data_IF_003831496162
#
_entry.id   IF_003831496162
#
_cell.length_a   1.000
_cell.length_b   1.000
_cell.length_c   1.000
_cell.angle_alpha   90.00
_cell.angle_beta   90.00
_cell.angle_gamma   90.00
#
_symmetry.space_group_name_H-M   'P 1'
#
loop_
_entity.id
_entity.type
_entity.pdbx_description
1 polymer ?
#
# COMPACT_ATOMS: atom_id res chain seq x y z
N UNK A 1 -6.66 -6.52 -8.96
CA UNK A 1 -6.35 -7.44 -10.10
C UNK A 1 -5.64 -8.59 -10.42
N UNK A 2 -5.52 -9.28 -9.71
CA UNK A 2 -5.18 -10.50 -9.61
C UNK A 2 -4.56 -11.19 -10.75
N UNK A 3 -5.79 -11.26 -12.07
CA UNK A 3 -5.22 -12.05 -12.91
C UNK A 3 -4.25 -11.39 -13.48
N UNK A 4 -3.85 -10.41 -13.80
CA UNK A 4 -2.75 -9.18 -13.51
C UNK A 4 -1.56 -9.96 -12.93
N UNK A 5 -2.10 -9.51 -11.54
CA UNK A 5 -0.69 -9.26 -10.57
C UNK A 5 -0.94 -10.62 -10.46
N UNK A 6 0.25 -11.97 -10.67
CA UNK A 6 0.13 -12.72 -10.60
C UNK A 6 1.47 -13.89 -11.72
N UNK A 7 1.80 -14.70 -11.11
CA UNK A 7 2.91 -15.45 -11.71
C UNK A 7 2.41 -15.98 -13.24
N UNK A 8 3.39 -16.16 -14.24
CA UNK A 8 3.08 -15.70 -15.45
C UNK A 8 4.66 -17.23 -16.03
N UNK A 9 5.04 -18.16 -14.72
CA UNK A 9 5.81 -18.66 -15.29
C UNK A 9 5.48 -19.90 -15.39
N UNK A 10 4.52 -20.59 -15.18
CA UNK A 10 4.02 -21.72 -15.33
C UNK A 10 2.58 -22.01 -16.00
N UNK A 11 2.23 -22.46 -16.66
CA UNK A 11 0.57 -22.59 -17.65
C UNK A 11 -0.22 -22.70 -17.08
N UNK A 12 0.38 -24.60 -15.90
CA UNK A 12 -0.47 -25.04 -14.84
C UNK A 12 -0.76 -24.38 -13.61
N UNK A 13 -0.06 -23.42 -13.32
CA UNK A 13 -0.40 -22.49 -12.47
C UNK A 13 -1.80 -21.92 -12.77
N UNK A 14 -1.50 -20.85 -14.33
CA UNK A 14 -2.31 -19.81 -14.46
C UNK A 14 -3.90 -20.52 -14.68
N UNK A 15 -3.92 -21.68 -15.17
CA UNK A 15 -5.01 -22.94 -15.88
C UNK A 15 -5.55 -23.14 -14.78
N UNK A 16 -5.00 -23.64 -13.16
CA UNK A 16 -5.65 -24.51 -12.17
C UNK A 16 -6.18 -23.05 -11.09
N UNK A 17 -5.02 -22.39 -11.02
CA UNK A 17 -5.88 -21.08 -10.26
C UNK A 17 -6.63 -20.44 -10.51
N UNK A 18 -7.63 -20.27 -8.87
CA UNK A 18 -9.08 -19.42 -9.67
C UNK A 18 -9.51 -17.91 -8.58
N UNK A 19 -9.11 -16.74 -9.49
CA UNK A 19 -9.19 -15.46 -8.27
C UNK A 19 -10.54 -15.42 -8.22
N UNK A 20 -11.35 -14.87 -6.85
CA UNK A 20 -12.59 -14.95 -6.61
C UNK A 20 -12.92 -13.78 -6.86
N UNK A 21 -12.40 -12.54 -7.32
CA UNK A 21 -12.76 -10.78 -6.97
C UNK A 21 -11.81 -10.58 -7.91
N UNK A 22 -12.18 -9.32 -8.67
CA UNK A 22 -11.55 -8.23 -9.70
C UNK A 22 -10.03 -7.65 -8.61
N UNK A 23 -10.03 -7.65 -7.54
CA UNK A 23 -9.07 -7.06 -6.46
C UNK A 23 -8.86 -8.36 -5.24
N UNK A 24 -7.85 -8.93 -6.00
CA UNK A 24 -8.05 -10.09 -4.47
C UNK A 24 -7.31 -9.42 -3.14
N UNK A 25 -8.29 -9.70 -2.32
CA UNK A 25 -7.37 -8.95 -0.73
C UNK A 25 -6.40 -10.23 -0.22
N UNK A 26 -5.46 -9.66 0.81
CA UNK A 26 -4.57 -9.81 1.02
C UNK A 26 -4.63 -11.13 1.39
N UNK A 27 -5.78 -11.75 2.13
CA UNK A 27 -5.99 -13.39 2.37
C UNK A 27 -5.33 -14.44 1.46
N UNK A 28 -6.60 -13.74 0.19
CA UNK A 28 -6.39 -14.74 -0.94
C UNK A 28 -4.78 -14.62 -1.55
N UNK A 29 -4.18 -13.46 -2.08
CA UNK A 29 -2.79 -13.20 -2.10
C UNK A 29 -2.11 -14.49 -1.44
N UNK A 30 -2.20 -14.45 -0.14
CA UNK A 30 -1.06 -15.39 0.56
C UNK A 30 -1.40 -17.00 0.37
N UNK A 31 -2.70 -17.22 0.41
CA UNK A 31 -3.16 -19.07 0.05
C UNK A 31 -2.33 -19.08 -1.40
N UNK A 32 -2.16 -17.77 -2.06
CA UNK A 32 -1.98 -18.18 -3.95
C UNK A 32 -0.20 -18.28 -3.89
N UNK A 33 0.49 -17.18 -2.89
CA UNK A 33 2.17 -17.62 -2.43
C UNK A 33 2.56 -19.03 -2.01
N UNK A 34 1.32 -19.44 -0.92
CA UNK A 34 1.41 -20.79 -0.54
C UNK A 34 1.33 -21.99 -1.26
N UNK A 35 0.11 -21.54 -1.73
CA UNK A 35 0.24 -23.38 -2.61
C UNK A 35 0.90 -23.52 -3.88
N UNK A 36 1.32 -21.70 -4.59
CA UNK A 36 3.16 -21.91 -5.13
C UNK A 36 4.00 -22.42 -4.84
N UNK A 37 4.85 -22.20 -3.27
CA UNK A 37 5.51 -22.79 -2.50
C UNK A 37 5.65 -23.92 -2.08
N UNK A 38 4.27 -24.88 -1.85
CA UNK A 38 3.66 -26.12 -2.14
C UNK A 38 3.90 -26.84 -3.11
N UNK A 39 3.54 -26.18 -4.53
CA UNK A 39 3.30 -26.83 -5.87
C UNK A 39 5.08 -27.03 -6.31
N UNK A 40 5.54 -26.13 -5.72
CA UNK A 40 7.45 -26.22 -6.58
C UNK A 40 8.17 -26.63 -4.97
N UNK A 41 7.67 -26.86 -4.17
CA UNK A 41 8.19 -27.53 -2.74
C UNK A 41 9.72 -26.66 -2.58
N UNK A 42 9.50 -25.01 -3.05
CA UNK A 42 10.24 -23.98 -2.16
C UNK A 42 10.70 -23.69 -0.39
N UNK A 43 9.88 -24.31 0.56
CA UNK A 43 9.96 -24.91 1.56
C UNK A 43 11.08 -24.57 2.77
N UNK A 44 12.05 -26.46 1.51
CA UNK A 44 12.22 -27.07 2.28
C UNK A 44 14.03 -26.41 1.88
N UNK A 45 14.20 -25.00 0.89
CA UNK A 45 15.21 -24.44 0.94
C UNK A 45 15.11 -23.13 1.50
N UNK A 46 13.89 -22.32 2.80
CA UNK A 46 13.55 -21.50 3.05
C UNK A 46 13.83 -21.92 4.53
N UNK A 47 15.12 -20.85 5.08
CA UNK A 47 14.69 -20.61 6.66
C UNK A 47 14.09 -19.57 7.17
N UNK A 48 12.83 -19.56 7.68
CA UNK A 48 12.05 -18.82 8.41
C UNK A 48 12.82 -18.41 9.61
N UNK A 49 11.78 -17.62 9.97
CA UNK A 49 12.14 -16.94 11.23
C UNK A 49 13.89 -16.41 11.03
N UNK A 50 14.47 -16.29 10.24
CA UNK A 50 16.22 -15.87 10.74
C UNK A 50 16.19 -14.67 9.70
N UNK A 51 17.28 -13.99 10.38
CA UNK A 51 17.45 -12.71 9.88
C UNK A 51 18.77 -12.46 9.12
N UNK A 52 19.38 -12.25 7.86
CA UNK A 52 20.37 -11.90 7.30
C UNK A 52 20.95 -10.02 7.90
N UNK A 53 22.00 -10.09 8.62
CA UNK A 53 22.35 -9.16 9.83
C UNK A 53 23.59 -8.40 8.73
N UNK A 54 23.95 -9.43 7.81
CA UNK A 54 25.30 -8.76 7.48
C UNK A 54 25.49 -9.59 6.08
N UNK A 55 26.69 -9.19 5.07
CA UNK A 55 27.08 -9.24 4.08
C UNK A 55 28.07 -9.07 4.07
N UNK A 56 29.37 -9.63 3.93
CA UNK A 56 30.67 -9.38 3.69
C UNK A 56 31.26 -10.07 2.92
N UNK A 57 31.99 -8.85 1.52
CA UNK A 57 32.76 -9.73 0.37
C UNK A 57 34.29 -10.41 0.87
N UNK A 58 34.58 -11.53 0.75
CA UNK A 58 35.71 -12.19 1.48
C UNK A 58 36.72 -12.38 -0.39
N UNK A 59 36.59 -11.98 -0.80
CA UNK A 59 37.69 -11.84 -2.70
C UNK A 59 37.10 -13.02 -3.30
N UNK A 60 36.27 -14.35 -2.58
CA UNK A 60 35.90 -15.09 -3.86
C UNK A 60 34.53 -15.65 -3.27
N UNK A 61 34.16 -14.93 -2.09
CA UNK A 61 32.54 -15.70 -1.73
C UNK A 61 32.23 -14.27 -1.21
N UNK A 62 31.30 -15.12 -0.50
CA UNK A 62 30.15 -13.71 0.69
C UNK A 62 30.09 -14.36 1.97
N UNK A 63 30.25 -14.34 2.79
CA UNK A 63 30.25 -14.40 4.19
C UNK A 63 28.42 -13.63 4.43
N UNK A 64 27.56 -14.25 4.70
CA UNK A 64 26.20 -14.66 5.30
C UNK A 64 25.89 -14.59 6.86
N UNK A 65 26.23 -13.17 7.52
CA UNK A 65 25.50 -13.32 8.64
C UNK A 65 24.17 -13.37 9.23
N UNK A 66 23.46 -14.53 9.97
CA UNK A 66 22.08 -14.52 9.62
C UNK A 66 22.01 -14.62 11.34
N UNK A 67 20.69 -14.07 12.03
CA UNK A 67 20.43 -14.64 13.77
C UNK A 67 18.83 -15.11 13.49
N UNK A 68 18.81 -15.89 14.34
CA UNK A 68 17.19 -16.29 14.76
C UNK A 68 16.53 -15.21 14.79
N UNK A 69 15.50 -15.60 14.57
CA UNK A 69 14.39 -13.80 15.46
C UNK A 69 13.34 -15.01 16.02
N UNK A 70 13.86 -14.57 17.56
CA UNK A 70 13.20 -15.32 18.84
C UNK A 70 12.09 -14.11 18.85
N UNK A 71 10.50 -14.72 18.72
CA UNK A 71 9.67 -13.56 19.30
C UNK A 71 9.84 -13.35 20.61
N UNK A 72 10.44 -12.49 21.04
CA UNK A 72 9.43 -11.31 21.82
C UNK A 72 11.15 -11.83 23.56
N UNK A 73 12.22 -11.91 23.53
CA UNK A 73 13.08 -11.54 24.30
C UNK A 73 14.70 -11.54 23.67
N UNK A 74 14.91 -10.16 24.14
CA UNK A 74 16.22 -9.76 24.11
C UNK A 74 17.46 -10.40 24.60
N UNK A 75 17.41 -11.94 24.42
CA UNK A 75 18.71 -12.73 24.20
C UNK A 75 19.20 -13.08 23.27
N UNK A 76 21.03 -13.04 23.32
CA UNK A 76 22.10 -13.15 22.73
C UNK A 76 21.41 -14.26 21.40
N UNK A 77 20.88 -13.52 20.40
CA UNK A 77 20.35 -14.48 19.31
C UNK A 77 21.84 -14.54 18.70
N UNK A 78 21.89 -16.22 18.54
CA UNK A 78 22.96 -17.04 17.97
C UNK A 78 22.78 -16.73 16.34
N UNK A 79 24.31 -15.94 16.07
CA UNK A 79 24.55 -15.88 14.85
C UNK A 79 25.62 -16.72 14.00
N UNK A 80 24.66 -17.17 12.93
CA UNK A 80 25.65 -18.35 12.62
C UNK A 80 25.81 -17.21 10.92
N UNK A 81 27.25 -17.83 10.39
CA UNK A 81 27.75 -17.48 9.30
C UNK A 81 27.61 -18.37 8.54
N UNK A 82 27.38 -18.39 7.32
CA UNK A 82 27.00 -19.54 6.03
C UNK A 82 28.00 -18.72 4.84
N UNK A 83 28.58 -19.56 4.01
CA UNK A 83 29.62 -18.39 2.56
C UNK A 83 28.46 -18.80 1.10
N UNK A 84 28.34 -17.68 0.33
CA UNK A 84 27.66 -18.35 -1.01
C UNK A 84 28.66 -17.30 -1.96
N UNK A 85 28.38 -17.82 -3.46
CA UNK A 85 29.47 -17.28 -4.12
C UNK A 85 28.16 -16.06 -4.63
N UNK A 86 27.48 -16.26 -4.85
CA UNK A 86 26.20 -15.02 -5.21
C UNK A 86 25.16 -14.76 -4.03
N UNK A 87 24.50 -13.17 -3.78
CA UNK A 87 23.50 -12.96 -3.38
C UNK A 87 22.20 -12.10 -4.04
N UNK A 88 21.46 -12.81 -3.76
CA UNK A 88 20.42 -12.22 -4.33
C UNK A 88 19.14 -11.60 -3.21
N UNK A 89 19.50 -10.41 -3.51
CA UNK A 89 18.02 -9.40 -2.37
C UNK A 89 17.29 -9.51 -3.01
N UNK A 90 16.37 -10.16 -2.66
CA UNK A 90 14.92 -10.17 -3.26
C UNK A 90 14.00 -9.57 -1.54
N UNK A 91 14.55 -8.51 -1.01
CA UNK A 91 13.84 -8.36 0.34
C UNK A 91 12.92 -7.21 -0.21
N UNK A 92 12.11 -6.93 -0.60
CA UNK A 92 11.29 -6.30 -0.96
C UNK A 92 11.07 -4.98 -1.33
N UNK A 93 10.46 -3.66 -1.89
CA UNK A 93 10.29 -2.34 -1.88
C UNK A 93 9.92 -1.49 -0.91
N UNK A 94 8.84 -2.13 0.08
CA UNK A 94 7.73 -2.29 1.06
C UNK A 94 7.64 -2.59 1.96
N UNK A 95 8.62 -3.00 2.75
CA UNK A 95 8.83 -4.02 3.50
C UNK A 95 9.74 -3.62 5.63
N UNK A 96 10.53 -2.59 5.05
CA UNK A 96 10.59 -1.28 6.20
C UNK A 96 9.73 -0.78 6.86
N UNK A 97 8.81 -1.02 7.79
CA UNK A 97 7.72 -0.48 8.01
C UNK A 97 8.21 0.98 8.34
N UNK A 98 7.77 1.89 8.54
CA UNK A 98 8.12 3.29 9.01
C UNK A 98 6.80 3.90 10.40
N UNK A 99 7.50 3.93 11.25
CA UNK A 99 6.77 4.25 12.92
C UNK A 99 7.85 5.47 13.05
N UNK A 100 6.75 6.54 12.95
CA UNK A 100 7.08 7.95 13.23
C UNK A 100 7.04 7.98 14.46
N UNK A 101 8.27 8.63 15.36
CA UNK A 101 8.40 8.83 16.69
C UNK A 101 8.00 10.14 17.05
N UNK A 102 6.77 10.22 17.92
CA UNK A 102 6.05 11.18 18.55
C UNK A 102 6.64 11.49 19.99
N UNK A 103 6.18 12.44 20.06
CA UNK A 103 6.32 12.95 21.56
C UNK A 103 5.83 12.32 22.37
N UNK A 104 6.86 11.58 23.49
CA UNK A 104 6.07 11.00 24.59
C UNK A 104 4.97 9.96 24.36
N UNK A 105 5.31 9.44 22.57
CA UNK A 105 4.84 7.91 21.98
C UNK A 105 4.44 6.89 23.29
N UNK A 106 5.55 6.49 23.97
CA UNK A 106 5.64 5.30 25.02
C UNK A 106 4.74 5.51 26.17
N UNK A 107 4.56 6.69 26.38
CA UNK A 107 3.34 7.05 28.06
C UNK A 107 1.70 6.35 27.08
N UNK A 108 1.49 6.16 25.92
CA UNK A 108 0.22 5.56 25.75
C UNK A 108 -0.12 4.38 26.33
N UNK A 109 -1.29 4.01 27.23
CA UNK A 109 -1.54 2.82 27.73
C UNK A 109 -2.63 2.15 26.92
N UNK A 110 -3.39 2.57 26.11
CA UNK A 110 -3.83 1.74 25.16
C UNK A 110 -3.08 1.06 23.92
N UNK A 111 -3.96 -0.10 23.27
CA UNK A 111 -3.14 -0.80 22.17
C UNK A 111 -2.60 -0.27 20.79
N UNK A 112 -1.29 -0.30 20.34
CA UNK A 112 -0.64 0.43 19.59
C UNK A 112 -0.91 -0.83 18.54
N UNK A 113 -0.96 -0.39 16.69
CA UNK A 113 -0.98 -1.35 15.89
C UNK A 113 -0.13 -0.83 14.73
N UNK A 114 0.66 -1.07 13.71
CA UNK A 114 1.00 -0.75 12.08
C UNK A 114 0.60 -1.56 11.56
N UNK A 115 0.10 -0.90 10.09
CA UNK A 115 -0.50 -1.94 9.60
C UNK A 115 0.33 -2.90 8.61
N UNK A 116 1.20 -2.51 8.41
CA UNK A 116 2.94 -3.14 8.34
C UNK A 116 3.37 -4.70 8.79
N UNK A 117 2.48 -4.67 10.18
CA UNK A 117 2.92 -5.74 11.28
C UNK A 117 1.28 -5.77 12.41
N UNK A 118 0.46 -6.23 11.55
CA UNK A 118 -0.72 -6.85 11.89
C UNK A 118 -0.38 -7.83 12.55
N UNK A 119 -1.93 -8.04 13.71
CA UNK A 119 -1.68 -9.57 14.59
C UNK A 119 -2.40 -10.21 13.74
N UNK A 120 -2.17 -11.73 13.37
CA UNK A 120 -2.50 -12.60 12.73
C UNK A 120 -4.02 -13.31 13.17
N UNK A 121 -4.58 -12.93 14.71
CA UNK A 121 -5.19 -13.48 15.19
C UNK A 121 -6.46 -12.52 14.61
N UNK A 122 -5.97 -10.90 14.62
CA UNK A 122 -7.04 -10.13 13.64
C UNK A 122 -6.97 -9.30 15.04
N UNK A 123 -8.28 -7.76 14.47
CA UNK A 123 -7.99 -7.16 16.00
C UNK A 123 -9.95 -7.00 15.86
N UNK A 124 -9.99 -6.85 17.05
CA UNK A 124 -11.46 -6.22 17.30
C UNK A 124 -11.38 -4.83 17.97
N UNK A 125 -12.24 -4.24 17.34
CA UNK A 125 -12.51 -2.68 17.59
C UNK A 125 -13.82 -2.72 18.03
N UNK A 126 -14.73 -3.69 18.20
CA UNK A 126 -16.24 -3.33 18.66
C UNK A 126 -15.69 -2.33 20.29
N UNK A 127 -17.16 -1.31 19.93
CA UNK A 127 -16.77 -0.35 21.06
C UNK A 127 -16.03 0.54 21.50
N UNK A 128 -14.71 0.11 20.91
CA UNK A 128 -13.55 0.84 21.00
C UNK A 128 -13.43 2.75 20.24
N UNK A 129 -12.85 3.49 20.96
CA UNK A 129 -12.33 4.85 20.30
C UNK A 129 -11.00 4.71 19.84
N UNK A 130 -10.70 4.71 18.50
CA UNK A 130 -9.57 4.40 17.48
C UNK A 130 -9.35 5.44 16.90
N UNK A 131 -7.86 5.56 16.84
CA UNK A 131 -7.38 6.95 16.02
C UNK A 131 -6.47 6.01 14.63
N UNK A 132 -6.77 6.40 13.56
CA UNK A 132 -5.81 6.00 12.65
C UNK A 132 -4.90 7.31 12.63
N UNK A 133 -3.50 7.48 12.15
CA UNK A 133 -2.80 7.84 11.57
C UNK A 133 -2.43 7.40 10.27
N UNK A 134 -2.31 8.35 9.54
CA UNK A 134 -1.99 8.16 8.19
C UNK A 134 -3.06 8.16 6.92
N UNK A 135 -3.36 8.40 5.82
CA UNK A 135 -4.07 8.42 4.51
C UNK A 135 -3.39 7.89 3.54
N UNK A 136 -2.22 7.53 3.70
CA UNK A 136 -1.90 6.72 2.30
C UNK A 136 -2.78 4.95 2.23
N UNK A 137 -2.25 4.65 1.16
CA UNK A 137 -3.03 2.94 0.86
C UNK A 137 -3.57 2.23 1.62
N UNK A 138 -2.78 2.24 2.89
CA UNK A 138 -3.00 1.14 4.52
C UNK A 138 -3.75 1.96 4.83
N UNK A 139 -3.80 3.22 5.49
CA UNK A 139 -5.25 3.81 6.13
C UNK A 139 -6.87 4.23 5.42
N UNK A 140 -6.31 4.29 3.77
CA UNK A 140 -7.95 4.44 2.89
C UNK A 140 -8.10 3.20 2.93
N UNK A 141 -7.66 1.39 2.61
CA UNK A 141 -8.28 0.57 3.06
C UNK A 141 -8.74 0.08 4.51
N UNK A 142 -8.31 0.53 5.23
CA UNK A 142 -8.50 0.01 6.37
C UNK A 142 -9.36 0.81 7.85
N UNK A 143 -9.57 1.93 6.77
CA UNK A 143 -10.35 3.20 7.41
C UNK A 143 -11.68 2.51 7.37
N UNK A 144 -12.17 2.35 6.17
CA UNK A 144 -13.52 1.51 6.12
C UNK A 144 -14.21 0.62 7.14
N UNK A 145 -12.99 -0.29 7.09
CA UNK A 145 -13.32 -1.81 7.95
C UNK A 145 -13.39 -1.01 9.68
N UNK A 146 -12.18 0.02 9.86
CA UNK A 146 -12.23 -0.03 11.47
C UNK A 146 -13.46 0.63 11.65
N UNK A 147 -14.05 1.61 10.81
CA UNK A 147 -15.06 2.25 11.40
C UNK A 147 -16.57 1.34 11.07
N UNK A 148 -16.67 0.43 10.92
CA UNK A 148 -17.88 -0.17 10.75
C UNK A 148 -18.00 -1.40 11.99
N UNK A 149 -17.09 -1.13 12.52
CA UNK A 149 -16.41 -1.67 13.99
C UNK A 149 -16.09 -0.73 15.04
N UNK A 150 -15.87 0.58 15.33
CA UNK A 150 -15.51 1.26 16.39
C UNK A 150 -16.82 2.01 16.72
N UNK A 151 -16.59 2.23 18.16
CA UNK A 151 -17.33 2.98 18.64
C UNK A 151 -17.28 4.65 18.05
N UNK A 152 -16.06 4.99 17.97
CA UNK A 152 -16.07 5.97 17.42
C UNK A 152 -14.52 6.29 16.78
N UNK A 153 -14.18 6.15 15.42
CA UNK A 153 -12.58 6.10 14.55
C UNK A 153 -12.80 8.13 14.58
N UNK A 154 -11.17 8.45 14.91
CA UNK A 154 -10.50 9.77 14.32
C UNK A 154 -9.44 9.17 13.33
N UNK A 155 -9.73 10.20 12.33
CA UNK A 155 -8.06 9.87 11.15
C UNK A 155 -7.30 10.90 11.20
N UNK A 156 -6.64 11.02 11.50
CA UNK A 156 -5.37 12.32 11.60
C UNK A 156 -4.73 11.70 10.38
N UNK A 157 -5.01 13.07 9.77
CA UNK A 157 -4.69 13.24 8.05
C UNK A 157 -3.61 13.86 8.29
N UNK A 158 -2.70 14.12 7.80
CA UNK A 158 -1.53 15.16 7.15
C UNK A 158 -1.83 15.50 5.70
N UNK A 159 -1.51 14.91 4.88
CA UNK A 159 -1.87 15.20 3.68
C UNK A 159 -2.80 14.01 3.23
N UNK A 160 -4.22 14.48 2.16
CA UNK A 160 -4.81 13.90 1.71
C UNK A 160 -4.38 13.28 0.26
N UNK A 161 -4.26 11.78 0.10
CA UNK A 161 -3.99 10.87 -1.29
C UNK A 161 -5.22 11.01 -2.32
N UNK A 162 -4.87 10.98 -3.22
CA UNK A 162 -5.71 10.84 -4.41
C UNK A 162 -6.20 9.23 -4.09
N UNK A 163 -7.69 8.74 -4.59
CA UNK A 163 -8.39 7.84 -4.39
C UNK A 163 -8.91 7.79 -5.69
N UNK A 164 -9.06 6.63 -6.00
CA UNK A 164 -10.10 5.97 -6.82
C UNK A 164 -11.00 5.17 -6.53
N UNK A 165 -12.61 4.70 -6.65
CA UNK A 165 -12.87 3.70 -6.02
C UNK A 165 -12.12 2.14 -7.16
N UNK A 166 -12.43 1.05 -6.10
CA UNK A 166 -11.84 -0.29 -6.88
C UNK A 166 -12.84 -0.50 -7.84
N UNK A 167 -14.26 -0.61 -7.73
CA UNK A 167 -15.01 -0.99 -8.13
C UNK A 167 -14.97 -2.17 -8.52
N UNK A 168 -14.62 -3.21 -7.06
CA UNK A 168 -14.50 -4.50 -6.61
C UNK A 168 -15.73 -5.20 -6.99
N UNK A 169 -15.17 -6.58 -7.60
CA UNK A 169 -17.17 -7.15 -8.10
C UNK A 169 -16.48 -9.18 -7.78
N UNK A 170 -17.27 -9.96 -7.71
CA UNK A 170 -16.33 -10.85 -8.16
C UNK A 170 -16.53 -11.14 -9.67
N UNK A 171 -15.38 -11.92 -10.00
CA UNK A 171 -15.20 -12.72 -11.41
C UNK A 171 -16.47 -13.24 -12.14
N UNK A 172 -16.27 -12.57 -13.24
CA UNK A 172 -17.70 -13.40 -13.89
C UNK A 172 -16.92 -15.04 -14.65
N UNK A 173 -17.53 -15.61 -14.57
CA UNK A 173 -16.74 -17.32 -15.09
C UNK A 173 -16.61 -16.88 -16.58
N UNK A 174 -17.41 -16.08 -17.39
CA UNK A 174 -17.14 -16.04 -18.60
C UNK A 174 -15.83 -15.13 -18.73
N UNK A 175 -15.54 -13.99 -18.05
CA UNK A 175 -14.34 -13.19 -18.09
C UNK A 175 -13.00 -14.32 -18.12
N UNK A 176 -13.56 -15.39 -16.53
CA UNK A 176 -11.88 -15.96 -16.35
C UNK A 176 -12.17 -17.10 -17.74
N UNK A 177 -13.08 -17.75 -18.03
CA UNK A 177 -12.98 -18.51 -19.08
C UNK A 177 -12.12 -17.68 -20.52
N UNK A 178 -12.58 -16.80 -20.67
CA UNK A 178 -11.87 -16.00 -21.67
C UNK A 178 -10.45 -15.41 -21.75
N UNK A 179 -9.60 -15.45 -20.63
CA UNK A 179 -8.54 -14.97 -20.20
C UNK A 179 -8.03 -15.99 -19.82
N UNK A 180 -8.29 -17.48 -19.48
CA UNK A 180 -7.85 -18.57 -19.52
C UNK A 180 -7.96 -19.01 -21.12
N UNK A 181 -8.43 -19.26 -21.49
CA UNK A 181 -8.18 -19.64 -23.31
C UNK A 181 -7.43 -18.90 -23.81
N UNK A 182 -6.75 -17.72 -23.44
CA UNK A 182 -5.81 -16.92 -24.25
C UNK A 182 -5.09 -16.64 -23.25
N UNK A 183 -4.31 -16.80 -22.52
CA UNK A 183 -4.06 -16.12 -21.46
C UNK A 183 -2.76 -15.58 -21.37
N UNK A 184 -1.97 -16.73 -23.16
CA UNK A 184 -0.29 -15.84 -23.26
C UNK A 184 -0.68 -14.80 -24.29
N UNK A 185 -1.92 -14.27 -25.11
CA UNK A 185 -2.04 -13.45 -25.60
C UNK A 185 -2.54 -12.85 -24.37
N UNK A 186 -3.29 -13.00 -23.58
CA UNK A 186 -3.89 -11.37 -22.61
C UNK A 186 -2.04 -11.12 -22.03
N UNK A 187 -1.36 -11.62 -21.38
CA UNK A 187 -0.12 -11.37 -20.81
C UNK A 187 0.78 -10.76 -21.79
N UNK A 188 0.57 -11.25 -23.43
CA UNK A 188 1.39 -10.67 -24.08
C UNK A 188 0.97 -9.04 -24.28
N UNK A 189 -0.38 -8.58 -24.58
CA UNK A 189 -0.56 -7.40 -24.55
C UNK A 189 -0.17 -6.58 -23.17
N UNK A 190 -0.58 -6.87 -22.02
CA UNK A 190 -0.10 -6.67 -20.39
C UNK A 190 1.01 -6.15 -20.79
N UNK A 191 1.93 -6.91 -21.14
CA UNK A 191 3.37 -6.55 -21.45
C UNK A 191 3.86 -5.90 -22.12
N UNK A 192 3.06 -4.96 -23.36
CA UNK A 192 3.44 -3.82 -24.00
C UNK A 192 2.36 -2.65 -23.04
N UNK A 193 2.50 -2.84 -22.77
CA UNK A 193 2.00 -0.97 -21.51
C UNK A 193 2.94 -0.83 -20.58
N UNK A 194 2.89 0.29 -20.33
CA UNK A 194 3.54 1.08 -19.72
C UNK A 194 4.04 0.41 -18.22
N UNK A 195 2.85 -0.10 -17.59
CA UNK A 195 2.62 -0.70 -16.39
C UNK A 195 2.28 -1.64 -16.53
N UNK A 196 2.57 -2.65 -17.44
CA UNK A 196 2.69 -3.86 -17.78
C UNK A 196 1.40 -4.69 -16.90
N UNK A 197 -0.10 -3.75 -17.28
CA UNK A 197 -1.12 -3.69 -16.88
C UNK A 197 -2.39 -3.40 -18.00
N UNK A 198 -3.31 -3.75 -17.88
CA UNK A 198 -4.76 -3.39 -18.34
C UNK A 198 -4.54 -3.36 -19.99
N UNK A 199 -3.86 -4.32 -20.73
CA UNK A 199 -4.01 -4.74 -22.19
C UNK A 199 -5.12 -4.53 -22.94
N UNK A 200 -6.09 -4.76 -22.44
CA UNK A 200 -7.57 -4.74 -23.33
C UNK A 200 -8.14 -3.21 -22.48
N UNK A 201 -7.27 -1.89 -21.72
CA UNK A 201 -7.89 -0.53 -21.39
C UNK A 201 -6.86 -0.39 -21.76
N UNK A 202 -6.15 0.47 -23.48
CA UNK A 202 -5.31 0.83 -24.00
C UNK A 202 -5.41 2.37 -23.32
N UNK A 203 -4.58 3.24 -23.13
CA UNK A 203 -4.27 5.06 -22.60
C UNK A 203 -4.93 5.32 -23.68
N UNK A 204 -5.67 6.32 -23.56
CA UNK A 204 -6.51 7.22 -24.77
C UNK A 204 -5.53 8.00 -25.06
N UNK A 205 -5.89 8.15 -26.69
CA UNK A 205 -4.90 8.64 -27.54
C UNK A 205 -4.53 9.79 -27.34
N UNK A 206 -5.39 10.86 -26.77
CA UNK A 206 -5.55 12.06 -26.86
C UNK A 206 -4.81 12.81 -25.63
N UNK A 207 -4.65 14.03 -25.34
CA UNK A 207 -4.73 14.74 -24.11
C UNK A 207 -5.95 15.30 -23.38
N UNK A 208 -5.19 15.56 -22.17
CA UNK A 208 -7.01 16.07 -21.30
C UNK A 208 -7.29 17.40 -22.29
N UNK A 209 -6.38 18.39 -22.53
CA UNK A 209 -6.67 19.62 -22.82
C UNK A 209 -7.04 19.49 -24.48
N UNK A 210 -6.96 18.53 -25.34
CA UNK A 210 -7.03 18.33 -26.50
C UNK A 210 -8.34 18.23 -26.93
N UNK A 211 -9.13 17.82 -26.41
CA UNK A 211 -10.73 17.32 -26.12
C UNK A 211 -11.65 18.17 -25.37
N UNK A 212 -13.06 18.50 -25.94
CA UNK A 212 -13.70 19.08 -25.43
C UNK A 212 -14.47 18.30 -23.59
N UNK A 213 -14.83 19.67 -23.36
CA UNK A 213 -15.24 19.17 -21.89
C UNK A 213 -16.43 18.14 -21.54
N UNK A 214 -17.09 17.85 -22.29
CA UNK A 214 -17.65 16.98 -22.36
C UNK A 214 -16.56 15.01 -22.41
N UNK A 215 -16.64 15.26 -23.61
CA UNK A 215 -15.68 14.23 -24.24
C UNK A 215 -14.48 14.41 -22.79
N UNK A 216 -14.33 15.03 -22.08
CA UNK A 216 -13.19 14.56 -21.39
C UNK A 216 -13.96 14.12 -19.77
N UNK A 217 -15.01 14.52 -19.55
CA UNK A 217 -15.71 13.98 -18.74
C UNK A 217 -16.47 13.34 -18.50
N UNK A 218 -16.68 12.77 -20.15
CA UNK A 218 -17.09 11.04 -20.32
C UNK A 218 -15.97 10.40 -20.21
N UNK A 219 -14.63 10.41 -20.73
CA UNK A 219 -13.70 9.80 -20.49
C UNK A 219 -13.38 9.27 -19.23
N UNK A 220 -13.45 10.51 -18.56
CA UNK A 220 -13.00 10.09 -16.63
C UNK A 220 -13.72 9.51 -15.96
N UNK A 221 -15.16 9.90 -16.38
CA UNK A 221 -16.32 8.89 -15.98
C UNK A 221 -16.31 7.37 -16.02
N UNK A 222 -16.01 6.81 -17.42
CA UNK A 222 -15.92 5.75 -18.05
C UNK A 222 -14.69 5.14 -17.14
N UNK A 223 -13.40 5.70 -16.85
CA UNK A 223 -12.31 5.58 -16.11
C UNK A 223 -12.69 4.98 -14.93
N UNK A 224 -12.94 6.11 -13.90
CA UNK A 224 -13.97 5.83 -12.54
C UNK A 224 -15.11 4.88 -12.20
N UNK A 225 -15.35 4.52 -13.23
CA UNK A 225 -16.84 3.14 -13.39
C UNK A 225 -16.17 1.89 -13.41
N UNK A 226 -15.18 2.34 -14.27
CA UNK A 226 -14.30 0.70 -14.67
C UNK A 226 -13.20 0.53 -13.07
N UNK A 227 -12.99 1.92 -12.94
CA UNK A 227 -12.19 1.82 -10.72
C UNK A 227 -10.87 1.08 -11.42
N UNK A 228 -10.23 1.27 -10.36
CA UNK A 228 -8.58 1.69 -10.15
C UNK A 228 -7.66 2.30 -10.93
N UNK A 229 -6.08 2.00 -11.41
CA UNK A 229 -5.15 2.54 -11.13
C UNK A 229 -4.99 2.45 -12.59
N UNK A 230 -5.86 2.34 -13.73
CA UNK A 230 -6.09 2.32 -15.19
C UNK A 230 -6.92 4.03 -14.69
N UNK A 231 -7.53 4.25 -13.96
CA UNK A 231 -7.70 5.76 -14.21
C UNK A 231 -7.23 6.77 -14.69
N UNK A 232 -5.87 7.05 -14.33
CA UNK A 232 -4.87 7.62 -15.05
C UNK A 232 -4.38 7.53 -16.45
N UNK A 233 -4.89 6.40 -16.87
CA UNK A 233 -4.73 6.10 -18.43
C UNK A 233 -5.70 6.68 -19.23
N UNK A 234 -6.87 7.45 -18.86
CA UNK A 234 -7.65 8.22 -19.31
C UNK A 234 -7.18 9.06 -20.67
N UNK A 235 -6.20 9.56 -20.36
CA UNK A 235 -5.70 10.52 -21.71
C UNK A 235 -4.08 10.15 -21.67
N UNK A 236 -3.33 10.42 -22.89
CA UNK A 236 -1.75 10.29 -23.30
C UNK A 236 -0.85 10.74 -22.41
N UNK A 237 -1.20 12.16 -21.61
CA UNK A 237 -0.56 13.26 -20.97
C UNK A 237 -1.04 13.45 -19.45
N UNK A 238 -1.55 12.33 -19.06
CA UNK A 238 -2.07 12.47 -17.63
C UNK A 238 -0.97 13.34 -16.52
N UNK A 239 0.00 12.72 -16.44
CA UNK A 239 1.41 12.51 -16.12
C UNK A 239 2.76 13.57 -16.60
N UNK A 240 2.62 13.94 -17.93
CA UNK A 240 3.14 15.12 -18.39
C UNK A 240 2.93 16.13 -18.97
N UNK A 241 1.72 16.41 -18.57
CA UNK A 241 1.20 17.83 -19.18
C UNK A 241 0.95 18.56 -17.91
N UNK A 242 0.75 19.49 -17.29
CA UNK A 242 0.77 19.85 -16.11
C UNK A 242 -1.12 20.36 -16.09
N UNK A 243 -1.32 21.08 -17.13
CA UNK A 243 -2.91 21.50 -17.39
C UNK A 243 -3.63 20.57 -17.39
N UNK A 244 -3.66 19.22 -18.40
CA UNK A 244 -4.15 18.02 -18.51
C UNK A 244 -4.35 17.02 -17.21
N UNK A 245 -2.82 17.60 -16.67
CA UNK A 245 -3.05 16.52 -15.03
C UNK A 245 -3.47 17.78 -13.53
N UNK A 246 -4.03 19.00 -14.09
CA UNK A 246 -5.18 19.56 -12.83
C UNK A 246 -6.24 19.30 -14.03
N UNK A 247 -7.07 19.01 -14.73
CA UNK A 247 -8.24 18.71 -15.18
C UNK A 247 -8.73 17.70 -14.84
N UNK A 248 -7.33 16.60 -14.85
CA UNK A 248 -8.14 15.01 -14.27
C UNK A 248 -8.02 15.31 -12.67
N UNK A 249 -7.28 15.84 -11.87
CA UNK A 249 -7.23 16.33 -10.22
C UNK A 249 -8.56 16.85 -10.05
N UNK A 250 -8.83 18.01 -10.37
CA UNK A 250 -10.10 18.48 -10.33
C UNK A 250 -11.37 17.64 -10.58
N UNK A 251 -11.57 16.50 -11.56
CA UNK A 251 -12.98 15.99 -11.56
C UNK A 251 -12.62 15.12 -10.05
N UNK A 252 -11.28 14.69 -9.71
CA UNK A 252 -11.41 13.74 -8.90
C UNK A 252 -11.93 14.33 -7.36
N UNK A 253 -11.58 15.49 -7.52
CA UNK A 253 -12.11 16.50 -6.32
C UNK A 253 -13.59 17.00 -5.96
N UNK A 254 -14.08 17.16 -7.66
CA UNK A 254 -15.54 16.91 -8.01
C UNK A 254 -16.37 15.53 -7.50
N UNK A 255 -15.45 14.31 -7.81
CA UNK A 255 -16.10 13.28 -7.26
C UNK A 255 -16.22 12.95 -5.79
N UNK A 256 -15.00 13.85 -4.79
CA UNK A 256 -15.02 13.64 -3.28
C UNK A 256 -16.45 15.02 -2.97
N UNK A 257 -16.51 15.65 -3.81
CA UNK A 257 -17.79 16.72 -2.89
C UNK A 257 -19.13 16.11 -3.00
N UNK A 258 -19.02 15.12 -4.61
CA UNK A 258 -20.37 14.32 -4.54
C UNK A 258 -20.81 13.70 -3.42
N UNK A 259 -19.67 13.46 -3.09
CA UNK A 259 -19.74 11.93 -1.79
C UNK A 259 -19.91 11.92 -0.80
N UNK A 260 -18.95 13.03 -0.27
CA UNK A 260 -19.01 13.80 0.97
C UNK A 260 -19.30 14.66 1.40
N UNK A 261 -21.00 14.42 2.19
CA UNK A 261 -22.45 15.29 2.70
C UNK A 261 -21.74 16.76 2.91
N UNK A 262 -20.44 16.75 3.82
CA UNK A 262 -20.00 17.73 4.69
C UNK A 262 -18.95 18.46 3.67
N UNK A 263 -19.57 19.66 3.46
CA UNK A 263 -18.35 20.55 2.37
C UNK A 263 -17.23 20.95 2.96
N UNK A 264 -16.60 21.07 4.24
CA UNK A 264 -15.63 20.97 5.49
C UNK A 264 -14.63 19.54 5.21
N UNK A 265 -15.00 18.87 5.44
CA UNK A 265 -14.84 17.09 5.14
C UNK A 265 -14.37 17.49 3.97
N UNK A 266 -15.28 17.82 2.76
CA UNK A 266 -14.56 17.36 1.30
C UNK A 266 -13.57 18.07 1.43
N UNK A 267 -13.82 19.05 1.53
CA UNK A 267 -12.23 19.77 1.16
C UNK A 267 -10.95 19.52 2.08
N UNK A 268 -10.79 18.87 3.18
CA UNK A 268 -9.93 18.90 4.04
C UNK A 268 -9.55 17.45 2.86
N UNK A 269 -10.07 16.30 2.56
CA UNK A 269 -10.46 15.48 1.79
C UNK A 269 -9.63 15.23 0.49
N UNK A 270 -10.03 16.96 -0.11
CA UNK A 270 -9.39 16.69 -1.45
C UNK A 270 -7.95 17.41 -1.72
N UNK A 271 -7.14 16.36 -2.19
CA UNK A 271 -5.83 16.45 -2.52
C UNK A 271 -5.22 17.90 -3.18
N UNK A 272 -4.58 18.53 -2.47
CA UNK A 272 -3.80 19.91 -3.64
C UNK A 272 -2.71 19.50 -4.51
N UNK A 273 -1.56 18.67 -4.23
CA UNK A 273 -0.79 17.75 -4.81
C UNK A 273 -1.21 17.55 -6.19
N UNK A 274 -0.27 17.40 -7.31
CA UNK A 274 -0.04 16.60 -8.34
C UNK A 274 -0.62 15.32 -8.28
N UNK A 275 -2.01 14.73 -8.88
CA UNK A 275 -2.71 13.50 -9.56
C UNK A 275 -1.81 12.29 -10.00
N UNK A 276 -0.85 11.40 -9.44
CA UNK A 276 -0.39 10.64 -9.88
C UNK A 276 1.65 10.66 -9.59
N UNK A 277 2.33 12.08 -8.71
CA UNK A 277 3.07 12.13 -8.53
C UNK A 277 3.68 10.97 -7.01
N UNK A 278 2.41 11.16 -6.61
CA UNK A 278 2.45 9.93 -5.13
C UNK A 278 1.02 8.87 -5.86
N UNK A 279 1.83 7.51 -5.76
CA UNK A 279 0.88 6.57 -6.22
C UNK A 279 -0.47 6.72 -5.61
N UNK A 280 -1.29 6.98 -6.97
CA UNK A 280 -2.50 6.31 -6.74
C UNK A 280 -3.28 5.67 -5.90
N UNK A 281 -4.19 5.93 -4.80
CA UNK A 281 -4.86 4.80 -4.20
C UNK A 281 -5.89 4.93 -4.71
N UNK A 282 -6.31 3.24 -4.31
CA UNK A 282 -7.32 2.35 -4.82
C UNK A 282 -8.50 1.99 -3.28
N UNK A 283 -9.67 2.33 -3.37
CA UNK A 283 -10.43 2.15 -2.72
C UNK A 283 -11.70 1.56 -2.38
N UNK A 284 -12.63 1.27 -1.47
CA UNK A 284 -13.71 0.59 -1.45
C UNK A 284 -14.56 1.05 -0.25
N UNK A 285 -15.26 2.29 -0.22
CA UNK A 285 -15.94 2.81 0.54
C UNK A 285 -15.18 4.09 1.30
N UNK A 286 -14.23 4.80 0.74
CA UNK A 286 -13.44 5.54 1.74
C UNK A 286 -13.61 6.66 1.96
N UNK A 287 -14.35 7.63 0.84
CA UNK A 287 -14.93 8.87 0.89
C UNK A 287 -16.17 8.62 1.70
N UNK A 288 -17.31 7.32 1.33
CA UNK A 288 -18.44 7.51 1.75
C UNK A 288 -18.36 7.33 3.57
N UNK A 289 -16.99 6.92 3.83
CA UNK A 289 -16.78 6.43 5.54
C UNK A 289 -17.01 7.76 6.22
N UNK A 290 -16.49 8.97 5.51
CA UNK A 290 -16.65 9.97 6.45
C UNK A 290 -18.18 10.55 6.34
N UNK A 291 -19.07 10.15 5.87
CA UNK A 291 -20.44 10.24 5.89
C UNK A 291 -20.79 9.82 7.07
N UNK A 292 -20.28 9.03 7.93
CA UNK A 292 -20.78 8.03 8.91
C UNK A 292 -21.04 8.97 10.71
N UNK A 293 -21.93 9.06 11.48
CA UNK A 293 -21.64 10.04 12.75
C UNK A 293 -20.70 9.51 13.24
N UNK A 294 -20.44 8.10 13.60
CA UNK A 294 -18.83 7.50 14.35
C UNK A 294 -17.73 7.84 13.82
N UNK A 295 -17.77 8.61 12.88
CA UNK A 295 -15.90 8.95 11.66
C UNK A 295 -15.59 10.95 11.73
N UNK A 296 -14.45 11.08 12.58
CA UNK A 296 -14.28 11.96 12.41
C UNK A 296 -12.72 12.29 11.93
N UNK A 297 -12.37 13.66 10.87
CA UNK A 297 -11.08 13.50 10.45
C UNK A 297 -10.61 15.27 11.13
N UNK A 298 -9.56 14.87 11.03
CA UNK A 298 -8.58 15.96 11.78
C UNK A 298 -7.41 16.39 11.06
N UNK A 299 -7.30 17.33 10.09
CA UNK A 299 -5.96 18.04 9.52
C UNK A 299 -5.16 18.20 10.31
N UNK A 300 -4.03 17.64 10.72
CA UNK A 300 -2.48 17.91 11.02
C UNK A 300 -1.74 19.08 10.66
N UNK A 301 -2.22 19.77 9.30
CA UNK A 301 -1.87 21.08 9.18
C UNK A 301 -2.04 21.53 10.06
N UNK A 302 -3.39 21.58 10.33
CA UNK A 302 -4.22 23.02 11.03
C UNK A 302 -3.96 22.63 12.65
N UNK A 303 -3.57 21.22 12.81
CA UNK A 303 -4.38 20.26 14.19
C UNK A 303 -2.70 19.78 14.48
N UNK A 304 -1.36 20.00 14.45
CA UNK A 304 -0.68 19.23 14.39
C UNK A 304 -0.64 18.44 15.91
N UNK A 305 -0.28 16.83 15.74
CA UNK A 305 0.28 16.45 17.18
C UNK A 305 1.36 17.36 17.73
N UNK A 306 0.61 17.62 19.34
CA UNK A 306 2.02 17.75 19.90
C UNK A 306 2.84 17.04 20.67
N UNK A 307 2.18 16.26 21.38
CA UNK A 307 2.12 14.80 22.14
C UNK A 307 1.16 13.80 22.43
N UNK A 308 1.50 12.47 22.84
CA UNK A 308 0.91 11.46 23.17
C UNK A 308 0.61 11.46 24.61
N UNK A 309 -0.38 10.90 25.46
CA UNK A 309 -0.77 11.22 26.68
C UNK A 309 -1.28 9.70 27.08
N UNK A 310 -0.95 9.19 28.59
CA UNK A 310 -1.73 8.40 28.89
C UNK A 310 -2.87 7.38 28.38
N UNK A 311 -3.70 8.36 27.93
CA UNK A 311 -4.89 8.17 27.50
C UNK A 311 -5.29 8.44 25.84
N UNK A 312 -4.35 9.13 25.41
CA UNK A 312 -4.77 9.49 23.74
C UNK A 312 -3.13 10.61 23.14
N UNK A 313 -4.13 11.18 22.44
CA UNK A 313 -3.12 12.31 21.74
C UNK A 313 -3.72 13.41 21.82
N UNK A 314 -2.90 14.85 22.54
CA UNK A 314 -2.73 16.23 22.65
C UNK A 314 -2.87 16.83 21.01
N UNK A 315 -3.39 17.19 20.34
CA UNK A 315 -3.93 17.99 19.27
C UNK A 315 -4.11 19.47 19.29
N UNK A 316 -3.13 20.17 18.65
CA UNK A 316 -3.30 21.64 18.49
C UNK A 316 -3.20 22.26 20.00
N UNK A 317 -4.22 23.58 20.19
CA UNK A 317 -3.50 24.11 21.59
C UNK A 317 -4.16 23.45 22.66
N UNK A 318 -4.28 22.24 23.20
CA UNK A 318 -4.48 21.83 24.10
C UNK A 318 -5.57 20.35 24.21
N UNK A 319 -6.23 19.93 23.08
CA UNK A 319 -7.16 19.44 23.21
C UNK A 319 -6.54 18.03 23.12
N UNK A 320 -6.92 17.45 24.57
CA UNK A 320 -6.88 15.91 24.34
C UNK A 320 -8.33 14.95 24.33
N UNK A 321 -7.43 14.41 23.02
CA UNK A 321 -8.43 13.28 22.51
C UNK A 321 -7.94 11.76 22.70
N UNK A 322 -9.10 11.21 23.75
CA UNK A 322 -8.55 9.74 24.31
C UNK A 322 -9.07 8.81 23.39
N UNK A 323 -8.22 7.30 23.22
CA UNK A 323 -8.30 6.24 22.52
C UNK A 323 -7.99 4.82 23.28
N UNK A 324 -8.70 4.38 22.78
CA UNK A 324 -8.68 2.60 23.60
C UNK A 324 -7.44 2.42 22.44
N UNK A 325 -7.22 2.47 21.26
CA UNK A 325 -6.32 2.21 20.09
C UNK A 325 -5.63 3.05 19.61
N UNK A 326 -4.63 3.00 19.32
CA UNK A 326 -3.89 3.68 17.65
C UNK A 326 -3.36 2.78 16.49
N UNK A 327 -3.44 3.08 15.36
CA UNK A 327 -3.52 2.21 14.25
C UNK A 327 -2.50 3.34 13.24
N UNK A 328 -0.95 2.84 13.35
CA UNK A 328 -0.32 3.45 12.35
C UNK A 328 -0.35 3.22 11.23
N UNK A 329 -0.61 3.64 9.96
CA UNK A 329 -1.00 3.85 8.53
C UNK A 329 -0.22 4.30 8.02
N UNK A 330 1.51 4.35 8.55
CA UNK A 330 2.33 5.77 8.53
C UNK A 330 3.23 5.09 6.91
N UNK A 331 2.96 3.72 6.07
CA UNK A 331 3.80 3.75 5.14
C UNK A 331 4.93 2.72 5.35
N UNK A 332 5.87 2.99 4.70
CA UNK A 332 7.20 2.32 4.87
C UNK A 332 8.44 3.05 4.14
N UNK A 333 9.54 2.67 4.72
CA UNK A 333 10.71 3.36 4.08
C UNK A 333 11.06 2.63 2.52
N UNK A 334 10.80 3.34 1.93
CA UNK A 334 10.58 2.57 0.65
C UNK A 334 11.83 2.26 -0.01
N UNK A 335 12.12 1.50 -0.82
CA UNK A 335 12.88 1.09 -2.12
C UNK A 335 14.22 0.84 -0.94
N UNK A 336 14.66 1.46 -0.24
CA UNK A 336 16.25 1.53 -0.21
C UNK A 336 16.46 0.87 1.52
N UNK A 337 14.80 1.11 2.27
CA UNK A 337 15.20 0.86 3.33
C UNK A 337 15.79 -0.63 4.14
N UNK A 338 14.85 -1.86 3.35
CA UNK A 338 15.28 -3.15 3.85
C UNK A 338 16.66 -3.79 3.54
N UNK A 339 17.09 -3.08 2.66
CA UNK A 339 18.66 -2.85 1.91
C UNK A 339 19.82 -2.55 2.89
N UNK A 340 18.92 -0.95 3.61
CA UNK A 340 19.96 -0.66 4.26
C UNK A 340 20.11 -0.83 5.89
N UNK A 341 19.01 -2.04 6.02
CA UNK A 341 19.17 -2.40 7.62
C UNK A 341 19.78 -3.29 7.14
N UNK A 342 20.84 -3.96 6.23
CA UNK A 342 21.69 -5.02 6.29
C UNK A 342 23.53 -4.38 6.32
N UNK A 343 24.13 -5.21 7.23
CA UNK A 343 25.12 -4.64 7.40
C UNK A 343 25.84 -5.19 6.05
N UNK A 344 25.72 -4.33 4.73
CA UNK A 344 26.46 -4.79 3.44
C UNK A 344 28.07 -4.48 3.47
N UNK A 345 29.06 -4.93 3.44
CA UNK A 345 30.67 -4.67 3.11
C UNK A 345 31.09 -5.13 1.52
N UNK A 346 31.63 -4.77 0.44
CA UNK A 346 32.32 -4.86 -0.20
C UNK A 346 33.89 -5.05 -0.18
N UNK A 347 34.24 -4.96 -1.80
CA UNK A 347 35.51 -4.92 -1.76
C UNK A 347 36.09 -3.61 -0.61
N UNK A 348 37.49 -4.23 -0.53
CA UNK A 348 37.95 -3.29 0.55
C UNK A 348 36.83 -2.94 1.46
N UNK A 349 36.60 -3.34 2.11
CA UNK A 349 35.49 -3.80 3.24
C UNK A 349 34.73 -2.26 3.16
N UNK A 350 33.99 -1.67 1.74
CA UNK A 350 33.62 -0.64 1.78
C UNK A 350 31.52 -0.66 2.10
N UNK A 351 31.12 -0.08 2.66
CA UNK A 351 29.87 -0.02 3.24
C UNK A 351 29.26 0.23 2.06
N UNK A 352 28.42 -0.58 1.41
CA UNK A 352 26.94 0.04 0.33
C UNK A 352 26.10 1.84 1.12
N UNK A 353 26.08 1.70 2.17
CA UNK A 353 25.24 3.06 2.13
C UNK A 353 26.10 4.06 2.71
N UNK A 354 27.69 4.01 2.58
CA UNK A 354 28.57 4.84 2.13
C UNK A 354 28.43 4.93 0.78
N UNK A 355 28.56 4.18 0.01
CA UNK A 355 28.21 4.51 -1.50
C UNK A 355 27.19 4.95 -2.11
N UNK A 356 25.81 5.02 -1.26
CA UNK A 356 24.82 5.64 -1.72
C UNK A 356 24.22 6.78 -1.17
N UNK A 357 25.32 7.32 0.01
CA UNK A 357 25.62 8.81 0.34
C UNK A 357 25.88 9.47 -0.47
N UNK A 358 27.02 9.04 -1.33
CA UNK A 358 27.30 9.86 -2.43
C UNK A 358 26.44 10.05 -3.66
#
# INVERSE_FOLDING_TARGET
MPVEYSYQFSEELQQEWEWSEKYATQPEILRYAEHVADRFDLRRDISFDTTVTSLTWQGESWHVATTASTSGVDGDAATTVTTARFVVLATGCLSAANVPRFTDDRLFAGRTYHTGNWPHEGVDFTGQRVAVIGTGSSGIQSVPAIASQAAHLTVLQRTPAYSVPARNQPLSPDYVASIKANYGEFRRKNSLTRAALGGDTPTGPHGACEVSDDERRAALEARWQKGGLLFLGAFNDALTNPESNRLIADFVRDKIRQTVRDPEIARRLSPDSVIGCKRLCVDTDYYETFNRSNVSLIDLRETPIERFTRRGIIVGDATELEFDAIVFATGFDAMTGAISNIDIRGRDNLRLRDVWSE
#
